data_IF_056336325759
#
_entry.id   IF_056336325759
#
_cell.length_a   1.000
_cell.length_b   1.000
_cell.length_c   1.000
_cell.angle_alpha   90.00
_cell.angle_beta   90.00
_cell.angle_gamma   90.00
#
_symmetry.space_group_name_H-M   'P 1'
#
loop_
_entity.id
_entity.type
_entity.pdbx_description
1 polymer ?
#
# COMPACT_ATOMS: atom_id res chain seq x y z
N UNK A 1 5.54 3.94 4.09
CA UNK A 1 6.09 2.81 4.35
C UNK A 1 6.11 2.50 5.68
N UNK A 2 4.91 1.32 5.97
CA UNK A 2 4.19 0.55 6.91
C UNK A 2 4.92 -0.77 7.16
N UNK A 3 5.31 -0.89 8.44
CA UNK A 3 6.14 -2.50 8.63
C UNK A 3 4.88 -3.41 8.91
N UNK A 4 4.66 -4.43 8.30
CA UNK A 4 3.93 -5.27 8.43
C UNK A 4 4.29 -6.68 9.29
N UNK A 5 5.54 -6.73 9.82
CA UNK A 5 6.35 -7.74 10.78
C UNK A 5 7.38 -7.16 11.37
N UNK A 6 7.63 -7.31 12.72
CA UNK A 6 8.74 -7.17 13.27
C UNK A 6 9.72 -8.36 13.65
N UNK A 7 9.87 -9.01 12.23
CA UNK A 7 11.35 -9.58 12.03
C UNK A 7 11.75 -8.73 11.60
N UNK A 8 12.97 -8.11 12.73
CA UNK A 8 13.80 -7.34 12.68
C UNK A 8 15.21 -7.82 12.69
N UNK A 9 15.44 -8.37 11.02
CA UNK A 9 16.21 -8.87 10.35
C UNK A 9 18.00 -7.93 10.98
N UNK A 10 18.44 -8.89 11.39
CA UNK A 10 20.06 -8.31 11.98
C UNK A 10 20.83 -8.35 11.13
N UNK A 11 20.66 -9.02 9.97
CA UNK A 11 21.53 -8.81 8.74
C UNK A 11 21.89 -7.72 7.83
N UNK A 12 22.51 -7.50 6.98
CA UNK A 12 22.72 -6.74 5.72
C UNK A 12 21.72 -7.61 4.80
N UNK A 13 20.44 -6.35 3.91
CA UNK A 13 19.67 -6.81 3.24
C UNK A 13 20.08 -5.94 1.52
N UNK A 14 20.05 -6.61 0.53
CA UNK A 14 19.95 -5.90 -0.74
C UNK A 14 18.63 -5.04 -0.75
N UNK A 15 18.80 -3.69 -1.28
CA UNK A 15 17.99 -2.58 -1.75
C UNK A 15 17.97 -2.44 -3.18
N UNK A 16 16.86 -1.87 -3.78
CA UNK A 16 16.78 -1.83 -4.88
C UNK A 16 17.94 -0.37 -5.55
N UNK A 17 18.67 -0.02 -4.97
CA UNK A 17 19.18 1.15 -5.26
C UNK A 17 20.65 0.19 -5.92
N UNK A 18 20.84 0.95 -7.28
CA UNK A 18 22.48 0.57 -8.24
C UNK A 18 22.80 1.74 -8.91
N UNK A 19 23.82 1.49 -9.26
CA UNK A 19 24.45 1.94 -10.64
C UNK A 19 25.40 1.38 -10.99
N UNK A 20 25.71 1.64 -12.39
CA UNK A 20 26.28 0.66 -13.31
C UNK A 20 27.84 1.00 -13.40
N UNK A 21 27.90 1.97 -13.04
CA UNK A 21 29.94 2.24 -12.66
C UNK A 21 29.68 3.38 -11.62
N UNK A 22 31.04 3.83 -11.62
CA UNK A 22 31.47 4.63 -10.69
C UNK A 22 31.09 6.03 -10.90
N UNK A 23 31.26 6.45 -12.74
CA UNK A 23 30.51 7.67 -13.04
C UNK A 23 28.78 7.85 -12.91
N UNK A 24 27.75 6.82 -12.94
CA UNK A 24 26.50 6.64 -12.78
C UNK A 24 26.03 6.70 -11.86
N UNK A 25 24.76 7.84 -12.14
CA UNK A 25 24.21 8.49 -10.79
C UNK A 25 23.41 7.24 -10.29
N UNK A 26 23.26 6.98 -8.76
CA UNK A 26 22.27 6.17 -8.36
C UNK A 26 20.64 6.05 -8.96
N UNK A 27 19.77 4.82 -9.08
CA UNK A 27 18.54 4.58 -9.74
C UNK A 27 17.90 3.57 -8.50
N UNK A 28 17.26 4.09 -8.55
CA UNK A 28 16.31 3.14 -7.82
C UNK A 28 15.21 1.97 -8.67
N UNK A 29 15.13 0.56 -8.47
CA UNK A 29 14.60 -0.69 -9.24
C UNK A 29 13.32 0.24 -9.89
N UNK A 30 12.48 0.76 -9.10
CA UNK A 30 10.97 1.48 -9.24
C UNK A 30 11.33 2.40 -10.48
N UNK A 31 12.36 3.13 -10.55
CA UNK A 31 12.74 4.16 -11.48
C UNK A 31 12.12 5.20 -10.59
N UNK A 32 11.92 5.05 -9.29
CA UNK A 32 11.79 6.97 -8.14
C UNK A 32 12.99 7.75 -8.27
N UNK A 33 12.31 8.80 -8.28
CA UNK A 33 13.23 10.02 -7.89
C UNK A 33 13.78 9.60 -6.64
N UNK A 34 15.10 10.07 -6.78
CA UNK A 34 16.25 9.73 -5.90
C UNK A 34 16.06 11.41 -4.73
N UNK A 35 15.15 11.33 -3.92
CA UNK A 35 15.11 12.41 -2.91
C UNK A 35 16.09 12.44 -1.25
N UNK A 36 16.23 11.36 -1.26
CA UNK A 36 17.12 10.72 0.41
C UNK A 36 17.77 9.75 0.00
N UNK A 37 18.88 9.39 0.54
CA UNK A 37 19.52 7.81 0.52
C UNK A 37 20.37 8.21 2.02
N UNK A 38 20.11 7.58 2.73
CA UNK A 38 20.52 7.56 4.30
C UNK A 38 22.36 6.45 4.24
N UNK A 39 23.18 7.11 3.69
CA UNK A 39 24.29 6.34 3.96
C UNK A 39 24.56 6.51 5.27
N UNK A 40 25.91 5.13 5.39
CA UNK A 40 26.21 4.63 6.71
C UNK A 40 27.61 5.97 6.65
N UNK A 41 28.07 6.01 7.55
CA UNK A 41 29.61 6.63 7.97
C UNK A 41 30.98 6.25 6.32
N UNK A 42 31.12 7.17 6.29
CA UNK A 42 32.00 6.61 5.10
C UNK A 42 31.60 6.33 3.71
N UNK A 43 30.53 6.41 3.54
CA UNK A 43 29.78 5.74 2.23
C UNK A 43 29.11 7.26 1.39
N UNK A 44 28.75 6.43 0.23
CA UNK A 44 29.23 5.65 -0.51
C UNK A 44 30.67 5.83 -0.74
N UNK A 45 32.02 4.47 -0.43
CA UNK A 45 33.20 4.68 -0.82
C UNK A 45 33.73 3.56 -2.15
N UNK A 46 33.16 3.13 -2.63
CA UNK A 46 33.63 2.13 -4.00
C UNK A 46 34.79 1.56 -3.95
N UNK A 47 34.96 0.88 -2.56
CA UNK A 47 36.47 0.32 -2.33
C UNK A 47 36.63 -0.85 -3.86
N UNK A 48 37.67 -0.99 -4.16
CA UNK A 48 38.23 -1.58 -5.11
C UNK A 48 37.62 -0.97 -6.52
N UNK A 49 36.97 -0.11 -6.57
CA UNK A 49 36.20 0.61 -7.97
C UNK A 49 35.55 -0.44 -8.52
N UNK A 50 34.33 -1.46 -7.70
CA UNK A 50 33.57 -2.28 -8.01
C UNK A 50 32.27 -2.24 -7.17
N UNK A 51 31.84 -1.42 -6.04
CA UNK A 51 30.59 -1.72 -5.68
C UNK A 51 29.73 -0.44 -6.04
N UNK A 52 28.72 -1.48 -6.91
CA UNK A 52 27.88 -0.57 -7.59
C UNK A 52 26.24 -0.90 -7.06
N UNK A 53 26.35 -1.62 -6.03
CA UNK A 53 24.85 -1.88 -5.31
C UNK A 53 24.80 -1.31 -3.92
N UNK A 54 23.36 -1.52 -3.43
CA UNK A 54 23.66 -0.60 -2.32
C UNK A 54 22.77 -1.82 -1.15
N UNK A 55 23.72 -2.25 -0.28
CA UNK A 55 22.58 -2.88 1.06
C UNK A 55 22.47 -1.65 2.22
N UNK A 56 21.25 -2.19 3.14
CA UNK A 56 21.03 -2.20 4.42
C UNK A 56 21.34 -2.70 5.27
N UNK A 57 21.72 -1.66 6.47
CA UNK A 57 22.61 -2.36 7.99
C UNK A 57 21.85 -2.88 8.61
N UNK A 58 22.09 -3.44 9.77
CA UNK A 58 21.40 -3.47 10.65
C UNK A 58 20.39 -2.31 11.36
N UNK A 59 21.44 -1.13 11.18
CA UNK A 59 21.40 -0.03 11.74
C UNK A 59 20.60 0.85 10.81
N UNK A 60 20.09 0.38 9.75
CA UNK A 60 19.16 0.98 8.81
C UNK A 60 19.91 2.00 8.40
N UNK A 61 21.18 1.63 8.10
CA UNK A 61 22.10 2.93 7.35
C UNK A 61 22.85 1.94 6.11
N UNK A 62 22.90 2.99 4.78
CA UNK A 62 23.10 2.15 3.36
C UNK A 62 24.89 2.27 3.64
N UNK A 63 25.07 1.11 2.81
CA UNK A 63 26.58 0.73 2.07
C UNK A 63 26.84 0.19 0.81
N UNK A 64 27.55 1.12 0.22
CA UNK A 64 27.70 0.62 -1.12
C UNK A 64 28.78 -1.11 -1.10
N UNK A 65 28.32 -1.82 -1.71
CA UNK A 65 28.48 -3.16 -1.73
C UNK A 65 29.04 -3.67 -3.80
N UNK A 66 29.83 -4.68 -3.43
CA UNK A 66 29.85 -5.83 -4.52
C UNK A 66 29.13 -6.44 -5.15
N UNK A 67 28.04 -6.43 -6.26
CA UNK A 67 26.79 -6.88 -6.82
C UNK A 67 26.78 -8.41 -6.23
N UNK A 68 28.00 -9.16 -6.72
CA UNK A 68 27.85 -10.07 -7.06
C UNK A 68 27.87 -10.96 -5.39
N UNK A 69 27.63 -10.55 -4.22
CA UNK A 69 27.71 -10.68 -2.65
C UNK A 69 26.08 -11.37 -2.61
N UNK A 70 26.43 -12.92 -2.14
CA UNK A 70 24.73 -13.15 -1.68
C UNK A 70 24.30 -12.34 -0.26
N UNK A 71 23.24 -11.64 -0.47
CA UNK A 71 22.47 -11.07 0.89
C UNK A 71 21.08 -11.47 -0.04
N UNK A 72 19.97 -11.89 1.26
CA UNK A 72 18.46 -11.61 0.81
C UNK A 72 18.64 -10.01 0.37
N UNK A 73 17.67 -10.03 -0.17
CA UNK A 73 16.72 -8.57 -0.99
C UNK A 73 15.60 -8.25 -0.12
N UNK A 74 15.22 -6.82 0.31
CA UNK A 74 14.09 -6.02 0.92
C UNK A 74 12.85 -5.91 -0.51
N UNK A 75 12.29 -6.09 -0.69
CA UNK A 75 11.02 -5.86 -1.58
C UNK A 75 10.39 -5.16 -0.72
N UNK A 76 9.13 -4.12 -1.24
CA UNK A 76 8.04 -3.54 -1.25
C UNK A 76 7.50 -3.28 -2.81
N UNK A 77 6.01 -3.66 -2.31
CA UNK A 77 4.79 -3.08 -3.11
C UNK A 77 3.95 -1.95 -2.15
N UNK A 78 3.78 -1.12 -3.25
CA UNK A 78 3.05 -0.04 -2.95
C UNK A 78 1.92 -0.28 -3.56
N UNK A 79 1.33 -0.85 -2.18
CA UNK A 79 -0.38 -1.12 -2.40
C UNK A 79 -1.44 0.24 -2.22
N UNK A 80 -1.69 0.54 -3.81
CA UNK A 80 -2.74 1.31 -4.01
C UNK A 80 -4.26 0.99 -3.07
N UNK A 81 -4.18 1.78 -2.08
CA UNK A 81 -5.78 2.13 -1.69
C UNK A 81 -6.95 2.55 -2.46
N UNK A 82 -7.39 1.82 -3.14
CA UNK A 82 -8.56 2.29 -4.02
C UNK A 82 -9.56 1.96 -2.92
N UNK A 83 -10.28 3.49 -2.66
CA UNK A 83 -11.89 3.74 -2.49
C UNK A 83 -12.69 3.26 -3.48
N UNK A 84 -13.65 2.96 -3.59
CA UNK A 84 -14.73 2.48 -4.66
C UNK A 84 -16.11 3.00 -3.47
N UNK A 85 -16.82 4.19 -3.68
CA UNK A 85 -17.97 4.62 -3.40
C UNK A 85 -19.51 3.94 -3.80
N UNK A 86 -20.05 3.36 -3.58
CA UNK A 86 -21.50 2.34 -3.36
C UNK A 86 -22.58 3.38 -2.85
N UNK A 87 -23.32 3.15 -3.80
CA UNK A 87 -24.87 3.48 -3.29
C UNK A 87 -25.77 2.53 -3.54
N UNK A 88 -26.32 2.28 -2.71
CA UNK A 88 -27.11 0.78 -2.58
C UNK A 88 -28.54 1.18 -2.00
N UNK A 89 -29.63 0.74 -2.98
CA UNK A 89 -31.12 0.61 -2.73
C UNK A 89 -31.40 -0.50 -2.48
N UNK A 90 -32.11 -0.77 -1.25
CA UNK A 90 -32.35 -2.04 -0.32
C UNK A 90 -33.49 -1.55 0.49
N UNK A 91 -34.63 -2.74 0.48
CA UNK A 91 -35.24 -2.62 1.71
C UNK A 91 -35.26 -3.11 3.00
N UNK A 92 -34.05 -4.11 2.86
CA UNK A 92 -33.36 -4.56 4.05
C UNK A 92 -32.26 -3.78 4.80
N UNK A 93 -32.00 -3.66 6.08
CA UNK A 93 -30.56 -3.83 6.24
C UNK A 93 -29.32 -3.97 5.69
N UNK A 94 -28.28 -3.28 5.13
CA UNK A 94 -27.74 -3.43 4.68
C UNK A 94 -26.10 -3.27 5.42
N UNK A 95 -26.41 -3.34 6.33
CA UNK A 95 -25.19 -3.15 7.39
C UNK A 95 -24.87 -4.34 8.49
N UNK A 96 -25.89 -5.01 7.87
CA UNK A 96 -26.24 -6.98 8.95
C UNK A 96 -24.78 -7.20 8.53
N UNK A 97 -24.09 -7.92 9.74
CA UNK A 97 -23.08 -8.78 9.56
C UNK A 97 -23.24 -9.74 8.48
N UNK A 98 -23.91 -10.55 8.11
CA UNK A 98 -24.24 -11.49 7.34
C UNK A 98 -24.37 -10.82 5.68
N UNK A 99 -25.36 -10.09 5.69
CA UNK A 99 -25.63 -9.06 4.44
C UNK A 99 -24.25 -8.59 3.72
N UNK A 100 -23.44 -7.86 4.80
CA UNK A 100 -22.32 -6.81 4.03
C UNK A 100 -21.52 -7.98 3.85
N UNK A 101 -21.11 -9.15 4.19
CA UNK A 101 -20.58 -10.15 4.38
C UNK A 101 -20.60 -10.16 2.93
N UNK A 102 -21.57 -11.32 2.75
CA UNK A 102 -22.44 -11.43 1.22
C UNK A 102 -21.95 -10.34 0.61
N UNK A 103 -21.89 -9.34 0.58
CA UNK A 103 -21.91 -8.07 -0.40
C UNK A 103 -20.20 -8.02 -0.80
N UNK A 104 -19.70 -8.22 0.10
CA UNK A 104 -18.07 -8.21 0.42
C UNK A 104 -17.54 -9.14 -1.15
N UNK A 105 -18.02 -10.69 -0.48
CA UNK A 105 -17.53 -11.31 -1.84
C UNK A 105 -17.93 -11.66 -2.76
N UNK A 106 -19.59 -11.06 -3.08
CA UNK A 106 -20.03 -11.12 -4.46
C UNK A 106 -19.31 -9.93 -5.47
N UNK A 107 -18.22 -8.61 -4.55
CA UNK A 107 -17.45 -7.61 -5.16
C UNK A 107 -16.17 -8.20 -5.64
N UNK A 108 -15.81 -9.43 -4.66
CA UNK A 108 -14.37 -9.97 -4.80
C UNK A 108 -14.52 -10.76 -6.13
N UNK A 109 -15.79 -11.87 -5.91
CA UNK A 109 -15.53 -12.72 -7.31
C UNK A 109 -15.90 -11.47 -8.40
N UNK A 110 -16.45 -10.38 -8.49
CA UNK A 110 -17.00 -9.83 -10.07
C UNK A 110 -15.52 -9.46 -10.10
N UNK A 111 -14.62 -8.55 -9.50
CA UNK A 111 -13.06 -8.46 -9.68
C UNK A 111 -12.26 -9.33 -9.98
N UNK A 112 -12.35 -10.23 -9.61
CA UNK A 112 -11.39 -11.64 -9.98
C UNK A 112 -11.84 -11.85 -11.04
N UNK A 113 -13.09 -12.03 -11.75
CA UNK A 113 -13.76 -12.31 -13.37
C UNK A 113 -12.96 -11.28 -14.29
N UNK A 114 -12.72 -10.07 -13.72
CA UNK A 114 -12.37 -8.94 -14.70
C UNK A 114 -10.78 -8.98 -14.59
N UNK A 115 -9.94 -9.66 -13.80
CA UNK A 115 -8.29 -9.68 -13.48
C UNK A 115 -7.91 -8.99 -13.01
N UNK A 116 -8.67 -8.05 -11.79
CA UNK A 116 -8.37 -6.98 -10.96
C UNK A 116 -7.78 -7.42 -9.40
N UNK A 117 -7.74 -8.52 -9.02
CA UNK A 117 -7.34 -9.18 -7.64
C UNK A 117 -6.80 -9.99 -7.10
N UNK A 118 -5.29 -10.16 -8.15
CA UNK A 118 -4.43 -11.22 -7.68
C UNK A 118 -3.81 -10.51 -6.35
N UNK A 119 -3.76 -9.00 -6.37
CA UNK A 119 -3.60 -9.12 -5.13
C UNK A 119 -4.46 -7.85 -3.73
N UNK A 120 -5.35 -8.10 -4.44
CA UNK A 120 -6.43 -7.01 -3.48
C UNK A 120 -6.79 -7.34 -2.65
N UNK A 121 -6.61 -7.21 -1.40
CA UNK A 121 -7.29 -7.28 0.05
C UNK A 121 -9.01 -6.14 0.11
N UNK A 122 -9.86 -6.72 -0.29
CA UNK A 122 -11.00 -5.91 0.11
C UNK A 122 -11.10 -5.62 1.62
N UNK A 123 -12.00 -4.58 1.74
CA UNK A 123 -12.58 -4.59 3.41
C UNK A 123 -13.13 -3.46 3.18
N UNK A 124 -14.31 -3.45 4.44
CA UNK A 124 -15.82 -2.84 4.24
C UNK A 124 -14.60 -0.99 4.87
N UNK A 125 -15.17 0.16 4.64
CA UNK A 125 -14.61 1.22 5.57
C UNK A 125 -15.60 1.45 6.59
N UNK A 126 -15.30 1.19 7.68
CA UNK A 126 -15.98 1.70 8.58
C UNK A 126 -16.06 2.92 9.42
N UNK A 127 -16.89 3.38 9.49
CA UNK A 127 -17.14 5.04 9.91
C UNK A 127 -17.24 4.68 11.47
N UNK A 128 -17.00 6.44 11.70
CA UNK A 128 -17.02 6.41 13.55
C UNK A 128 -18.14 6.23 14.14
N UNK A 129 -19.12 5.52 13.53
CA UNK A 129 -20.48 4.97 14.22
C UNK A 129 -20.91 3.89 14.18
N UNK A 130 -19.71 3.29 13.93
CA UNK A 130 -19.55 1.88 13.26
C UNK A 130 -20.45 1.33 12.22
N UNK A 131 -21.11 1.78 11.53
CA UNK A 131 -21.82 1.73 10.28
C UNK A 131 -20.61 1.95 8.72
N UNK A 132 -20.97 0.72 8.20
CA UNK A 132 -20.21 0.86 6.69
C UNK A 132 -21.13 2.01 5.87
N UNK A 133 -22.66 1.86 5.74
CA UNK A 133 -23.28 2.46 5.20
C UNK A 133 -24.19 3.73 5.41
N UNK A 134 -24.47 4.70 5.35
CA UNK A 134 -24.97 5.59 5.67
C UNK A 134 -26.44 5.58 4.84
N UNK A 135 -27.47 5.47 5.85
CA UNK A 135 -28.77 5.63 5.21
C UNK A 135 -29.09 7.05 4.09
N UNK A 136 -29.18 7.69 3.23
CA UNK A 136 -29.62 8.71 2.54
C UNK A 136 -30.89 9.06 3.38
N UNK A 137 -31.00 10.25 3.75
CA UNK A 137 -32.54 11.23 3.81
C UNK A 137 -33.23 11.10 2.57
N UNK A 138 -33.88 10.26 2.07
CA UNK A 138 -35.33 10.80 1.39
C UNK A 138 -35.24 12.81 1.47
N UNK A 139 -35.27 13.05 0.66
CA UNK A 139 -35.16 14.33 0.43
C UNK A 139 -37.04 14.16 0.59
N UNK A 140 -37.25 15.54 1.69
CA UNK A 140 -38.53 15.66 2.27
C UNK A 140 -39.30 15.58 1.13
N UNK A 141 -40.52 14.83 0.40
CA UNK A 141 -41.69 14.71 0.15
C UNK A 141 -42.39 16.01 0.70
N UNK A 142 -42.48 17.11 -0.16
CA UNK A 142 -42.67 18.53 0.21
C UNK A 142 -44.26 18.15 0.67
N UNK A 143 -44.60 18.14 2.35
CA UNK A 143 -45.93 17.83 2.70
C UNK A 143 -46.32 19.22 2.63
N UNK A 144 -47.83 19.21 1.95
CA UNK A 144 -49.05 20.46 1.61
C UNK A 144 -48.70 21.24 3.50
N UNK A 145 -49.20 22.57 3.41
CA UNK A 145 -49.06 23.19 5.01
C UNK A 145 -50.41 22.75 5.01
N UNK A 146 -51.19 22.41 6.31
CA UNK A 146 -52.28 22.45 6.67
C UNK A 146 -52.87 23.40 7.72
N UNK A 147 -53.83 24.23 7.10
CA UNK A 147 -54.65 25.08 7.79
C UNK A 147 -55.79 24.39 8.21
N UNK A 148 -55.97 24.32 9.44
CA UNK A 148 -57.06 24.21 10.23
C UNK A 148 -57.99 25.38 10.59
N UNK A 149 -59.62 25.81 10.50
CA UNK A 149 -59.94 26.74 10.74
C UNK A 149 -60.97 25.67 12.02
#
# INVERSE_FOLDING_TARGET
MRVISQQVYKGEAWVGLSRTDASASWVWSDQSPITFVPWGPNQPNNLANNQYCVAVTPNAKFNDLECPRKLPFVCYTERLKQTVRLKVKTSGDINDPAVNTEVLQQIEELLKANGLTDYAKLSWKIQPDGNVFQKSRRSDATSPPQTCS
#
